data_IF_552204200734
#
_entry.id   IF_552204200734
#
_cell.length_a   1.000
_cell.length_b   1.000
_cell.length_c   1.000
_cell.angle_alpha   90.00
_cell.angle_beta   90.00
_cell.angle_gamma   90.00
#
_symmetry.space_group_name_H-M   'P 1'
#
loop_
_entity.id
_entity.type
_entity.pdbx_description
1 polymer ?
#
# COMPACT_ATOMS: atom_id res chain seq x y z
N UNK A 1 21.19 -30.77 0.12
CA UNK A 1 20.63 -30.13 1.20
C UNK A 1 20.36 -28.66 0.89
N UNK A 2 19.79 -28.31 0.08
CA UNK A 2 19.19 -26.52 -0.10
C UNK A 2 18.95 -26.16 1.11
N UNK A 3 18.96 -24.96 1.62
CA UNK A 3 18.80 -24.49 3.02
C UNK A 3 17.27 -23.81 2.66
N UNK A 4 16.21 -23.96 2.94
CA UNK A 4 15.04 -22.90 2.72
C UNK A 4 14.53 -21.92 3.66
N UNK A 5 15.31 -20.87 3.71
CA UNK A 5 15.29 -19.84 4.83
C UNK A 5 15.44 -18.53 4.50
N UNK A 6 14.93 -17.95 3.45
CA UNK A 6 15.28 -16.70 2.39
C UNK A 6 13.78 -16.39 2.46
N UNK A 7 12.70 -15.81 2.77
CA UNK A 7 11.59 -14.98 2.45
C UNK A 7 10.64 -14.32 3.21
N UNK A 8 10.89 -14.03 4.24
CA UNK A 8 10.19 -13.73 5.43
C UNK A 8 10.17 -12.27 5.69
N UNK A 9 11.00 -11.73 5.35
CA UNK A 9 11.96 -10.07 5.48
C UNK A 9 11.05 -9.11 5.20
N UNK A 10 10.63 -8.98 4.03
CA UNK A 10 10.35 -7.88 3.24
C UNK A 10 8.86 -7.29 3.46
N UNK A 11 8.24 -8.00 4.02
CA UNK A 11 6.74 -7.75 4.25
C UNK A 11 6.13 -7.57 5.58
N UNK A 12 7.07 -7.27 6.80
CA UNK A 12 6.81 -7.07 7.89
C UNK A 12 6.39 -5.24 8.44
N UNK A 13 6.10 -4.74 7.46
CA UNK A 13 5.88 -3.27 7.51
C UNK A 13 4.41 -2.25 7.70
N UNK A 14 3.64 -2.76 6.78
CA UNK A 14 2.72 -2.19 6.21
C UNK A 14 1.84 -2.24 8.10
N UNK A 15 1.74 -3.30 8.66
CA UNK A 15 1.12 -3.52 10.18
C UNK A 15 1.29 -2.77 10.84
N UNK A 16 2.44 -3.06 11.50
CA UNK A 16 2.72 -1.83 12.31
C UNK A 16 2.85 -0.52 12.31
N UNK A 17 2.60 0.15 11.42
CA UNK A 17 2.14 1.56 11.37
C UNK A 17 0.61 1.80 12.03
N UNK A 18 0.28 0.84 11.77
CA UNK A 18 -2.00 0.93 11.52
C UNK A 18 -2.11 1.01 12.99
N UNK A 19 -0.99 0.04 14.30
CA UNK A 19 -1.52 -0.05 15.36
C UNK A 19 -1.44 0.89 16.26
N UNK A 20 -0.92 2.28 16.01
CA UNK A 20 -0.64 3.41 17.12
C UNK A 20 -1.09 4.63 16.67
N UNK A 21 -1.79 5.17 16.32
CA UNK A 21 -2.94 5.82 16.13
C UNK A 21 -4.00 5.66 16.35
N UNK A 22 -4.15 5.79 17.74
CA UNK A 22 -5.79 6.41 18.18
C UNK A 22 -5.42 7.52 17.43
N UNK A 23 -6.75 8.14 16.77
CA UNK A 23 -6.94 9.81 16.42
C UNK A 23 -7.40 10.50 17.73
N UNK A 24 -6.40 11.22 17.52
CA UNK A 24 -7.08 12.45 18.44
C UNK A 24 -7.93 13.40 17.50
N UNK A 25 -8.94 13.88 17.68
CA UNK A 25 -10.38 14.18 16.92
C UNK A 25 -9.70 15.66 16.60
N UNK A 26 -9.70 15.51 14.99
CA UNK A 26 -9.50 16.60 14.32
C UNK A 26 -11.21 16.83 13.58
N UNK A 27 -11.66 18.00 13.21
CA UNK A 27 -12.96 18.16 12.50
C UNK A 27 -13.23 17.16 11.55
N UNK A 28 -13.84 16.51 11.31
CA UNK A 28 -14.77 15.75 9.65
C UNK A 28 -14.80 17.02 8.48
N UNK A 29 -13.51 17.05 8.20
CA UNK A 29 -13.89 17.52 6.45
C UNK A 29 -14.54 16.37 5.93
N UNK A 30 -15.53 16.63 5.61
CA UNK A 30 -16.13 15.28 4.27
C UNK A 30 -15.45 15.84 2.89
N UNK A 31 -14.56 14.98 3.28
CA UNK A 31 -13.25 14.91 2.67
C UNK A 31 -13.09 14.88 1.07
N UNK A 32 -13.66 16.36 0.01
CA UNK A 32 -13.26 16.35 -0.95
C UNK A 32 -11.94 15.53 -1.35
N UNK A 33 -12.03 14.58 -2.33
CA UNK A 33 -10.71 14.17 -2.79
C UNK A 33 -9.53 14.92 -3.50
N UNK A 34 -8.50 15.92 -2.85
CA UNK A 34 -7.30 16.45 -3.87
C UNK A 34 -6.55 15.59 -3.87
N UNK A 35 -5.69 16.50 -5.39
CA UNK A 35 -4.73 16.02 -5.91
C UNK A 35 -3.14 15.77 -5.00
N UNK A 36 -2.58 15.04 -4.35
CA UNK A 36 -1.36 14.81 -4.56
C UNK A 36 -0.68 14.47 -5.29
N UNK A 37 0.22 15.75 -5.14
CA UNK A 37 1.54 15.14 -6.38
C UNK A 37 2.73 15.07 -5.24
N UNK A 38 3.33 14.23 -5.01
CA UNK A 38 4.69 13.45 -4.53
C UNK A 38 6.01 13.34 -5.40
N UNK A 39 6.61 14.76 -5.02
CA UNK A 39 7.65 15.06 -6.50
C UNK A 39 8.90 13.90 -5.86
N UNK A 40 9.13 13.68 -4.81
CA UNK A 40 10.23 12.60 -4.08
C UNK A 40 10.14 10.87 -4.82
N UNK A 41 8.54 10.62 -4.23
CA UNK A 41 8.47 9.22 -4.51
C UNK A 41 7.73 9.29 -6.25
N UNK A 42 7.51 10.48 -6.95
CA UNK A 42 7.73 10.53 -8.31
C UNK A 42 6.34 9.95 -8.61
N UNK A 43 4.97 10.59 -8.01
CA UNK A 43 3.69 9.47 -8.21
C UNK A 43 2.69 10.53 -8.30
N UNK A 44 1.15 10.72 -8.83
CA UNK A 44 0.44 11.36 -7.98
C UNK A 44 -0.87 10.38 -7.42
N UNK A 45 -1.79 11.08 -6.59
CA UNK A 45 -3.42 10.20 -6.73
C UNK A 45 -4.27 11.38 -5.79
N UNK A 46 -5.03 11.11 -5.94
CA UNK A 46 -6.57 11.71 -4.85
C UNK A 46 -6.56 11.08 -3.61
N UNK A 47 -5.82 11.88 -2.92
CA UNK A 47 -6.31 11.58 -0.99
C UNK A 47 -7.59 12.30 -0.71
N UNK A 48 -7.64 12.25 0.43
CA UNK A 48 -8.85 12.44 1.31
C UNK A 48 -8.31 13.91 2.64
N UNK A 49 -7.86 14.86 1.90
CA UNK A 49 -6.95 16.35 2.28
C UNK A 49 -5.64 15.48 2.77
N UNK A 50 -4.90 16.36 3.17
CA UNK A 50 -3.20 16.66 3.06
C UNK A 50 -2.58 15.17 3.68
N UNK A 51 -2.18 14.11 2.72
CA UNK A 51 -1.39 13.09 3.96
C UNK A 51 -0.51 13.31 4.89
N UNK A 52 -0.49 12.61 5.69
CA UNK A 52 0.75 12.42 6.98
C UNK A 52 1.80 11.96 6.49
N UNK A 53 3.17 12.35 6.58
CA UNK A 53 4.20 11.62 5.99
C UNK A 53 5.29 11.16 6.93
N UNK A 54 5.54 9.91 6.64
CA UNK A 54 6.78 9.37 8.11
C UNK A 54 7.67 8.16 6.54
N UNK A 55 8.57 7.91 7.38
CA UNK A 55 9.48 7.30 7.09
C UNK A 55 10.12 5.72 7.84
N UNK A 56 10.65 4.62 7.15
CA UNK A 56 11.20 3.75 8.35
C UNK A 56 11.66 2.94 7.42
N UNK A 57 13.39 3.10 8.15
CA UNK A 57 14.49 2.30 7.50
C UNK A 57 14.51 0.60 7.52
N UNK A 58 14.42 -0.06 6.47
CA UNK A 58 14.22 -1.81 6.50
C UNK A 58 15.27 -2.10 6.06
N UNK A 59 15.52 -3.50 6.45
CA UNK A 59 16.45 -4.46 6.26
C UNK A 59 15.96 -5.66 5.12
N UNK A 60 16.00 -5.70 3.96
CA UNK A 60 15.43 -6.64 2.80
C UNK A 60 16.72 -7.62 2.26
N UNK A 61 16.06 -8.51 1.86
CA UNK A 61 17.47 -9.61 1.18
C UNK A 61 18.03 -8.82 -0.03
N UNK A 62 16.99 -7.92 -0.64
CA UNK A 62 17.65 -6.65 -1.23
C UNK A 62 18.45 -5.59 -0.90
N UNK A 63 19.01 -5.96 0.48
CA UNK A 63 19.51 -4.77 0.82
C UNK A 63 18.97 -3.94 1.75
N UNK A 64 20.04 -2.86 2.62
CA UNK A 64 18.56 -1.29 2.81
C UNK A 64 18.24 -0.93 2.47
N UNK A 65 16.66 -0.41 2.64
CA UNK A 65 16.48 0.46 2.05
C UNK A 65 15.11 1.22 3.17
N UNK A 66 14.63 2.45 2.73
CA UNK A 66 13.54 3.12 3.49
C UNK A 66 12.44 2.78 2.63
N UNK A 67 11.15 2.90 3.88
CA UNK A 67 10.04 2.60 3.31
C UNK A 67 9.49 4.03 3.53
N UNK A 68 9.05 5.34 2.69
CA UNK A 68 7.89 6.04 2.54
C UNK A 68 6.65 5.76 2.58
N UNK A 69 6.07 6.52 3.38
CA UNK A 69 4.52 6.29 4.01
C UNK A 69 3.75 7.70 3.23
N UNK A 70 2.94 7.75 2.79
CA UNK A 70 1.91 8.63 3.36
C UNK A 70 0.71 8.33 3.08
N UNK A 71 -0.06 9.13 4.28
CA UNK A 71 -1.26 8.19 4.72
C UNK A 71 -2.62 9.19 5.24
N UNK A 72 -3.85 9.29 4.67
CA UNK A 72 -4.92 10.14 5.21
C UNK A 72 -5.59 8.89 5.90
N UNK A 73 -6.63 9.89 6.40
CA UNK A 73 -7.88 9.16 7.29
C UNK A 73 -9.23 9.83 7.16
N UNK A 74 -10.61 9.14 6.81
CA UNK A 74 -11.53 9.84 6.49
C UNK A 74 -12.69 8.69 6.34
N UNK A 75 -13.17 9.09 7.37
CA UNK A 75 -15.56 8.03 7.41
C UNK A 75 -14.55 7.49 8.12
N UNK A 76 -13.63 7.01 8.86
CA UNK A 76 -13.28 5.59 9.27
C UNK A 76 -11.98 4.51 8.28
N UNK A 77 -12.08 5.37 7.63
CA UNK A 77 -11.48 4.19 6.28
C UNK A 77 -9.65 4.94 6.17
N UNK A 78 -8.83 4.23 5.85
CA UNK A 78 -7.27 4.45 5.72
C UNK A 78 -7.23 4.66 4.22
N UNK A 79 -6.22 5.99 3.78
CA UNK A 79 -5.49 5.79 2.27
C UNK A 79 -4.60 6.21 2.62
N UNK A 80 -3.52 5.33 1.80
CA UNK A 80 -2.15 4.92 2.03
C UNK A 80 -1.70 5.01 0.92
N UNK A 81 -0.33 5.36 0.23
CA UNK A 81 0.46 4.80 -0.70
C UNK A 81 1.96 5.05 0.73
N UNK A 82 2.27 3.97 -0.11
CA UNK A 82 3.94 3.85 0.41
C UNK A 82 5.11 3.39 -1.13
N UNK A 83 6.19 3.80 -0.87
CA UNK A 83 7.28 3.26 -1.97
C UNK A 83 8.45 2.56 -1.19
N UNK A 84 9.51 2.22 -1.73
CA UNK A 84 10.57 2.06 -1.61
C UNK A 84 11.66 1.32 -2.67
N UNK A 85 12.74 2.01 -2.77
CA UNK A 85 13.60 1.84 -3.74
C UNK A 85 14.65 0.61 -3.54
N UNK A 86 14.58 -0.06 -4.23
CA UNK A 86 15.80 -1.12 -4.08
C UNK A 86 16.85 -1.24 -4.89
N UNK A 87 18.03 -2.31 -4.98
CA UNK A 87 18.87 -1.83 -5.65
C UNK A 87 18.53 -2.96 -6.78
N UNK A 88 17.89 -4.08 -7.03
CA UNK A 88 17.36 -4.37 -7.76
C UNK A 88 16.14 -5.49 -8.09
N UNK A 89 15.42 -5.35 -8.14
CA UNK A 89 13.99 -6.05 -8.05
C UNK A 89 13.50 -6.79 -9.38
N UNK A 90 13.61 -8.53 -8.95
CA UNK A 90 12.89 -9.42 -9.62
C UNK A 90 11.34 -8.94 -9.81
N UNK A 91 10.52 -8.28 -11.03
CA UNK A 91 9.27 -8.08 -11.07
C UNK A 91 8.37 -8.88 -10.55
N UNK A 92 8.29 -10.32 -11.26
CA UNK A 92 7.40 -11.18 -11.19
C UNK A 92 7.68 -11.35 -10.19
N UNK A 93 8.78 -12.16 -9.31
CA UNK A 93 8.67 -12.68 -7.92
C UNK A 93 8.27 -11.09 -6.75
N UNK A 94 8.88 -9.98 -7.12
CA UNK A 94 8.06 -9.00 -6.13
C UNK A 94 6.85 -9.38 -6.23
N UNK A 95 6.10 -8.84 -7.11
CA UNK A 95 4.61 -8.60 -7.15
C UNK A 95 3.80 -9.78 -6.34
N UNK A 96 4.22 -11.04 -6.03
CA UNK A 96 4.03 -12.34 -5.56
C UNK A 96 4.18 -12.13 -4.32
N UNK A 97 5.26 -12.11 -3.85
CA UNK A 97 5.55 -12.04 -2.69
C UNK A 97 5.25 -10.51 -1.77
N UNK A 98 5.32 -9.33 -2.74
CA UNK A 98 4.45 -8.75 -1.59
C UNK A 98 2.88 -8.88 -1.36
N UNK A 99 2.03 -9.00 -2.31
CA UNK A 99 0.93 -10.14 -2.13
C UNK A 99 1.19 -10.51 -1.21
N UNK A 100 1.56 -11.67 -1.12
CA UNK A 100 1.40 -12.73 0.13
C UNK A 100 1.84 -12.15 1.72
N UNK A 101 2.49 -11.39 1.62
CA UNK A 101 3.49 -10.77 2.53
C UNK A 101 2.12 -9.69 3.47
N UNK A 102 1.59 -8.99 2.58
CA UNK A 102 0.74 -8.45 2.74
C UNK A 102 -0.89 -8.83 3.39
N UNK A 103 -1.04 -10.17 3.04
CA UNK A 103 -1.95 -10.60 3.46
C UNK A 103 -1.88 -11.47 4.58
N UNK A 104 -0.60 -11.89 5.03
CA UNK A 104 -0.14 -12.43 6.20
C UNK A 104 0.31 -10.94 7.09
N UNK A 105 0.82 -9.85 7.06
CA UNK A 105 0.97 -9.27 7.67
C UNK A 105 -0.35 -8.68 8.48
N UNK A 106 -1.74 -8.49 7.37
CA UNK A 106 -3.03 -8.09 7.87
C UNK A 106 -3.86 -9.17 8.29
N UNK A 107 -3.40 -10.27 8.75
CA UNK A 107 -3.83 -11.40 9.35
C UNK A 107 -4.96 -12.05 8.28
N UNK A 108 -5.02 -11.59 6.96
CA UNK A 108 -6.22 -11.97 5.74
C UNK A 108 -6.06 -12.88 4.91
N UNK A 109 -7.21 -12.88 4.43
CA UNK A 109 -7.06 -13.98 2.94
C UNK A 109 -7.04 -12.82 1.64
N UNK A 110 -5.90 -13.19 0.69
CA UNK A 110 -6.67 -12.96 -0.91
C UNK A 110 -7.89 -13.58 -1.30
N UNK A 111 -8.97 -12.57 -1.70
CA UNK A 111 -9.98 -12.96 -2.29
C UNK A 111 -10.08 -12.41 -3.58
N UNK A 112 -9.66 -11.96 -3.61
CA UNK A 112 -9.21 -11.50 -5.09
C UNK A 112 -7.97 -11.18 -5.74
N UNK A 113 -7.65 -11.58 -7.06
CA UNK A 113 -6.47 -11.09 -7.37
C UNK A 113 -6.43 -10.84 -9.12
N UNK A 114 -5.76 -9.38 -9.47
CA UNK A 114 -5.69 -9.58 -10.70
C UNK A 114 -4.37 -8.33 -11.19
N UNK A 115 -3.95 -8.69 -12.01
CA UNK A 115 -2.54 -8.08 -13.06
C UNK A 115 -3.42 -7.20 -13.51
N UNK A 116 -2.54 -5.73 -12.93
CA UNK A 116 -2.86 -4.70 -14.29
C UNK A 116 -1.68 -4.22 -14.73
N UNK A 117 -1.75 -2.77 -15.15
CA UNK A 117 -0.58 -2.03 -15.51
C UNK A 117 -0.94 -0.31 -15.34
N UNK A 118 -0.06 0.06 -14.50
CA UNK A 118 -0.31 1.90 -14.05
C UNK A 118 0.95 2.74 -15.25
N UNK A 119 0.54 3.18 -16.06
CA UNK A 119 1.74 4.01 -17.00
C UNK A 119 2.52 3.16 -17.48
N UNK A 120 2.23 1.60 -18.20
CA UNK A 120 3.41 1.10 -18.91
C UNK A 120 3.79 0.21 -17.87
N UNK A 121 4.29 0.55 -16.50
CA UNK A 121 4.65 -0.51 -15.03
C UNK A 121 3.76 -1.07 -14.90
N UNK A 122 3.87 -2.95 -14.67
CA UNK A 122 3.65 -4.18 -14.12
C UNK A 122 3.01 -3.94 -12.85
N UNK A 123 2.05 -4.81 -12.26
CA UNK A 123 1.41 -4.84 -11.03
C UNK A 123 -0.10 -5.44 -11.08
N UNK A 124 -0.46 -5.34 -9.46
CA UNK A 124 -1.32 -6.38 -9.25
C UNK A 124 -2.41 -5.40 -8.49
N UNK A 125 -3.55 -6.01 -8.38
CA UNK A 125 -4.62 -5.07 -7.64
C UNK A 125 -5.01 -6.50 -7.08
N UNK A 126 -5.33 -6.35 -5.62
CA UNK A 126 -6.06 -7.68 -4.33
C UNK A 126 -7.08 -7.06 -3.45
N UNK A 127 -7.82 -8.11 -3.57
CA UNK A 127 -9.02 -7.60 -2.36
C UNK A 127 -8.22 -8.93 -1.60
N UNK A 128 -7.62 -8.28 0.09
CA UNK A 128 -7.43 -8.95 1.06
C UNK A 128 -8.88 -8.35 2.05
N UNK A 129 -9.21 -9.50 2.53
CA UNK A 129 -10.12 -9.78 3.97
C UNK A 129 -9.43 -9.98 5.42
N UNK A 130 -9.32 -9.22 6.47
CA UNK A 130 -9.36 -9.75 7.36
C UNK A 130 -10.69 -9.82 8.55
N UNK A 131 -10.56 -10.64 9.62
CA UNK A 131 -11.62 -10.90 10.78
C UNK A 131 -12.45 -9.37 10.76
N UNK A 132 -12.03 -8.62 10.66
CA UNK A 132 -12.05 -7.25 11.00
C UNK A 132 -12.25 -6.23 9.52
N UNK A 133 -11.19 -6.40 8.96
CA UNK A 133 -11.07 -4.97 8.09
C UNK A 133 -11.18 -5.45 6.66
N UNK A 134 -11.58 -4.80 5.38
CA UNK A 134 -11.52 -5.16 3.82
C UNK A 134 -10.47 -4.07 3.60
N UNK A 135 -9.63 -4.83 3.17
CA UNK A 135 -8.31 -4.30 2.09
C UNK A 135 -8.24 -4.32 0.68
N UNK A 136 -8.38 -3.06 -0.27
CA UNK A 136 -8.45 -3.05 -1.40
C UNK A 136 -7.07 -2.37 -1.50
N UNK A 137 -5.82 -3.66 -2.37
CA UNK A 137 -4.66 -2.95 -2.13
C UNK A 137 -3.73 -3.10 -4.21
N UNK A 138 -3.19 -2.32 -4.50
CA UNK A 138 -2.37 -2.09 -5.87
C UNK A 138 -1.07 -1.87 -5.44
N UNK A 139 -0.30 -2.83 -6.31
CA UNK A 139 1.45 -3.24 -6.01
C UNK A 139 1.54 -2.83 -7.38
N UNK A 140 3.10 -1.66 -7.67
CA UNK A 140 2.97 -1.81 -8.84
C UNK A 140 4.45 -1.99 -8.79
N UNK A 141 5.36 -2.39 -9.72
CA UNK A 141 7.18 -1.38 -9.67
C UNK A 141 7.17 -0.99 -11.12
N UNK A 142 8.25 0.13 -11.01
CA UNK A 142 8.73 0.70 -11.76
C UNK A 142 10.11 0.79 -11.86
N UNK A 143 10.91 0.12 -12.41
CA UNK A 143 12.17 -0.03 -12.36
C UNK A 143 12.73 -0.79 -11.24
N UNK A 144 13.42 0.29 -10.41
CA UNK A 144 13.76 -0.31 -8.37
C UNK A 144 12.92 -0.27 -7.81
N UNK A 145 11.51 0.77 -7.98
CA UNK A 145 11.02 1.56 -7.04
C UNK A 145 9.45 0.29 -6.85
N UNK A 146 9.54 0.18 -5.75
CA UNK A 146 8.23 -0.96 -5.54
C UNK A 146 6.77 0.03 -4.99
N UNK A 147 5.78 0.13 -5.62
CA UNK A 147 4.59 1.10 -5.00
C UNK A 147 3.34 0.31 -4.26
N UNK A 148 2.82 0.25 -3.17
CA UNK A 148 1.90 -0.28 -2.87
C UNK A 148 0.57 1.14 -2.25
N UNK A 149 -0.34 1.17 -2.62
CA UNK A 149 -1.40 1.63 -2.89
C UNK A 149 -2.33 0.79 -2.27
N UNK A 150 -2.85 1.36 -0.91
CA UNK A 150 -4.04 0.65 0.07
C UNK A 150 -5.01 1.85 0.34
N UNK A 151 -6.19 1.27 0.18
CA UNK A 151 -7.36 1.72 0.74
C UNK A 151 -7.55 0.82 1.81
N UNK A 152 -7.76 1.00 3.23
CA UNK A 152 -8.67 -0.16 4.17
C UNK A 152 -9.99 0.37 5.47
N UNK A 153 -10.84 -0.65 5.56
CA UNK A 153 -11.96 -0.11 6.11
C UNK A 153 -12.93 -1.19 7.28
N UNK A 154 -13.27 -0.18 7.56
CA UNK A 154 -13.71 -1.79 8.78
C UNK A 154 -14.75 -2.86 7.73
N UNK A 155 -14.94 -3.94 7.94
CA UNK A 155 -16.32 -5.43 7.84
C UNK A 155 -17.34 -4.68 8.38
N UNK A 156 -18.07 -5.08 7.06
CA UNK A 156 -19.73 -4.78 7.38
C UNK A 156 -20.27 -4.07 6.08
N UNK A 157 -19.32 -3.89 5.25
CA UNK A 157 -20.20 -2.92 4.25
C UNK A 157 -19.60 -3.00 3.17
N UNK A 158 -19.26 -2.89 1.96
CA UNK A 158 -18.37 -3.14 0.80
C UNK A 158 -18.20 -1.47 0.69
N UNK A 159 -16.94 -1.95 -0.10
CA UNK A 159 -16.23 -0.48 -0.35
C UNK A 159 -16.62 0.58 -1.15
N UNK A 160 -17.02 1.83 -0.20
CA UNK A 160 -17.25 3.13 -1.34
C UNK A 160 -16.59 3.24 -2.89
N UNK A 161 -17.50 4.00 -3.48
CA UNK A 161 -17.13 4.60 -4.94
C UNK A 161 -15.61 5.39 -4.61
N UNK A 162 -15.55 5.74 -3.66
CA UNK A 162 -14.43 6.61 -3.50
C UNK A 162 -12.99 6.08 -3.20
N UNK A 163 -12.97 4.54 -2.93
CA UNK A 163 -11.95 3.43 -2.80
C UNK A 163 -11.38 3.09 -4.19
N UNK A 164 -12.23 3.46 -5.07
CA UNK A 164 -12.17 3.21 -6.26
C UNK A 164 -11.82 4.51 -7.04
N UNK A 165 -12.21 5.28 -6.77
CA UNK A 165 -11.36 6.68 -7.26
C UNK A 165 -10.01 6.84 -6.45
N UNK A 166 -9.82 6.66 -5.47
CA UNK A 166 -8.42 6.44 -4.78
C UNK A 166 -7.36 5.95 -5.84
N UNK A 167 -7.91 4.36 -5.42
CA UNK A 167 -6.86 3.78 -6.53
C UNK A 167 -6.41 3.46 -7.65
N UNK A 168 -7.51 4.37 -8.93
CA UNK A 168 -7.92 4.25 -10.05
C UNK A 168 -6.74 5.87 -10.64
N UNK A 169 -7.00 6.51 -9.29
CA UNK A 169 -6.31 7.87 -9.68
C UNK A 169 -4.85 7.94 -9.69
N UNK A 170 -4.06 6.59 -9.00
CA UNK A 170 -2.95 6.46 -8.77
C UNK A 170 -2.02 6.88 -10.57
N UNK A 171 -0.95 7.64 -10.48
CA UNK A 171 0.07 7.66 -11.35
C UNK A 171 1.50 7.89 -11.22
N UNK A 172 2.58 7.43 -11.80
CA UNK A 172 3.65 7.39 -12.17
C UNK A 172 3.88 7.61 -13.47
N UNK A 173 5.21 8.13 -13.85
CA UNK A 173 5.69 8.80 -15.02
C UNK A 173 6.34 7.47 -15.78
#
# INVERSE_FOLDING_TARGET
>A
MFNKRYCTAACLIVAATLCSLLPTGSAQDNGKMALFDCKEGSFSILMPGEPEHATKDLTSPAGPTTLHSYQANDGGATYMVTYSDYGQLDVAKSLVNVVDGQAKSLNGKVVADKSLTVNGHPGRRVRIESKDFIFLTMVVVSGNRLYQVLFGMPQGAEPPPRAEEFLSSFKIP
#
